data_IF_360519933302
#
_entry.id   IF_360519933302
#
_cell.length_a   1.000
_cell.length_b   1.000
_cell.length_c   1.000
_cell.angle_alpha   90.00
_cell.angle_beta   90.00
_cell.angle_gamma   90.00
#
_symmetry.space_group_name_H-M   'P 1'
#
loop_
_entity.id
_entity.type
_entity.pdbx_description
1 polymer ?
#
# COMPACT_ATOMS: atom_id res chain seq x y z
N UNK A 1 6.07 18.10 2.22
CA UNK A 1 5.67 17.78 3.60
C UNK A 1 4.78 16.12 2.93
N UNK A 2 4.97 14.95 3.49
CA UNK A 2 4.26 13.52 3.22
C UNK A 2 2.94 13.65 3.66
N UNK A 3 2.39 13.30 2.94
CA UNK A 3 0.77 13.29 3.82
C UNK A 3 0.20 11.80 3.59
N UNK A 4 -0.58 11.12 4.16
CA UNK A 4 -1.31 10.30 3.85
C UNK A 4 -2.08 10.04 2.83
N UNK A 5 -2.56 11.38 2.39
CA UNK A 5 -3.58 11.30 1.11
C UNK A 5 -2.42 11.45 -0.17
N UNK A 6 -1.34 12.02 -0.16
CA UNK A 6 -0.47 11.79 -0.59
C UNK A 6 0.32 10.72 -0.89
N UNK A 7 0.03 10.01 0.14
CA UNK A 7 0.81 8.20 -0.22
C UNK A 7 -0.28 7.32 -1.35
N UNK A 8 -1.41 7.69 -0.61
CA UNK A 8 -2.70 7.29 -1.37
C UNK A 8 -2.63 7.54 -2.82
N UNK A 9 -2.48 9.02 -3.29
CA UNK A 9 -2.45 8.95 -4.73
C UNK A 9 -1.51 8.73 -5.66
N UNK A 10 -0.21 8.17 -4.84
CA UNK A 10 0.84 8.06 -5.52
C UNK A 10 0.47 6.43 -5.97
N UNK A 11 0.48 5.97 -4.86
CA UNK A 11 0.20 4.39 -5.14
C UNK A 11 -1.02 3.96 -6.40
N UNK A 12 -2.00 5.02 -5.93
CA UNK A 12 -2.61 4.44 -7.07
C UNK A 12 -2.82 5.39 -8.67
N UNK A 13 -1.60 6.06 -8.83
CA UNK A 13 -0.99 6.21 -9.96
C UNK A 13 -0.61 5.36 -10.72
N UNK A 14 0.70 4.41 -9.46
CA UNK A 14 1.52 3.63 -10.28
C UNK A 14 1.42 2.13 -10.11
N UNK A 15 -0.25 1.90 -9.43
CA UNK A 15 -0.74 0.35 -9.28
C UNK A 15 -2.29 0.36 -9.34
N UNK A 16 -2.88 -0.82 -10.24
CA UNK A 16 -4.27 -0.46 -10.22
C UNK A 16 -4.64 -1.09 -8.75
N UNK A 17 -5.49 -0.58 -8.25
CA UNK A 17 -5.90 -0.78 -6.88
C UNK A 17 -7.50 -0.51 -6.68
N UNK A 18 -8.10 -1.73 -5.95
CA UNK A 18 -9.55 -2.09 -5.66
C UNK A 18 -9.73 -0.59 -4.64
N UNK A 19 -8.61 -0.82 -3.45
CA UNK A 19 -9.06 -0.50 -2.14
C UNK A 19 -7.41 0.41 -1.90
N UNK A 20 -7.51 1.47 -1.19
CA UNK A 20 -6.09 2.10 -0.73
C UNK A 20 -6.46 3.04 0.72
N UNK A 21 -5.91 2.93 1.52
CA UNK A 21 -6.64 3.52 3.35
C UNK A 21 -5.46 3.63 3.54
N UNK A 22 -4.47 4.62 3.76
CA UNK A 22 -3.36 5.21 4.35
C UNK A 22 -3.96 6.00 5.70
N UNK A 23 -2.80 5.73 6.46
CA UNK A 23 -3.16 6.55 8.29
C UNK A 23 -1.75 7.07 8.23
N UNK A 24 -1.77 8.38 9.26
CA UNK A 24 -0.56 8.12 9.67
C UNK A 24 -0.55 9.72 10.56
N UNK A 25 0.55 9.75 11.41
CA UNK A 25 0.89 11.10 12.29
C UNK A 25 1.55 11.90 11.97
N UNK A 26 2.29 11.36 10.72
CA UNK A 26 3.32 12.63 10.55
C UNK A 26 4.59 11.98 10.33
N UNK A 27 4.58 10.83 11.38
CA UNK A 27 6.11 10.03 11.41
C UNK A 27 6.22 8.73 11.10
N UNK A 28 4.33 8.23 11.41
CA UNK A 28 4.42 7.03 11.08
C UNK A 28 3.22 6.97 10.20
N UNK A 29 3.69 5.80 8.79
CA UNK A 29 2.05 5.96 8.01
C UNK A 29 2.07 4.27 8.28
N UNK A 30 0.61 3.93 8.06
CA UNK A 30 0.40 2.48 7.83
C UNK A 30 -0.69 2.71 6.81
N UNK A 31 -0.59 2.00 5.47
CA UNK A 31 -1.18 1.50 4.47
C UNK A 31 -1.78 0.04 4.55
N UNK A 32 -3.02 0.20 3.30
CA UNK A 32 -3.57 -1.29 3.43
C UNK A 32 -4.01 -0.86 1.73
N UNK A 33 -3.56 -2.09 0.92
CA UNK A 33 -3.28 -1.73 -0.49
C UNK A 33 -3.98 -3.20 -1.19
N UNK A 34 -5.51 -3.22 -1.51
CA UNK A 34 -5.81 -4.12 -2.15
C UNK A 34 -5.81 -4.43 -3.96
N UNK A 35 -4.88 -5.45 -4.76
CA UNK A 35 -4.79 -4.88 -5.83
C UNK A 35 -4.51 -5.98 -6.30
N UNK A 36 -5.13 -6.26 -7.70
CA UNK A 36 -5.45 -8.10 -7.93
C UNK A 36 -4.08 -7.80 -8.78
N UNK A 37 -2.97 -6.76 -9.11
CA UNK A 37 -1.62 -7.16 -9.17
C UNK A 37 -0.48 -7.74 -8.40
N UNK A 38 -1.17 -8.14 -6.82
CA UNK A 38 -0.51 -8.85 -6.37
C UNK A 38 -0.92 -10.64 -6.14
N UNK A 39 -1.40 -10.41 -7.14
CA UNK A 39 -1.79 -12.27 -7.28
C UNK A 39 -0.85 -13.12 -7.77
N UNK A 40 -0.64 -13.98 -6.52
CA UNK A 40 0.41 -14.15 -7.36
C UNK A 40 1.85 -14.45 -6.91
N UNK A 41 1.91 -13.34 -5.77
CA UNK A 41 3.06 -12.62 -5.30
C UNK A 41 3.25 -12.99 -3.84
N UNK A 42 4.71 -13.59 -3.60
CA UNK A 42 4.77 -13.82 -2.54
C UNK A 42 5.06 -12.05 -1.57
N UNK A 43 4.57 -11.77 -0.17
CA UNK A 43 4.57 -10.75 0.20
C UNK A 43 5.74 -9.40 0.57
N UNK A 44 7.05 -9.81 0.40
CA UNK A 44 7.92 -9.70 -0.33
C UNK A 44 7.84 -8.66 -1.93
N UNK A 45 7.13 -9.25 -2.67
CA UNK A 45 7.45 -9.13 -3.94
C UNK A 45 6.12 -7.62 -3.96
N UNK A 46 5.03 -8.05 -3.41
CA UNK A 46 4.07 -7.30 -3.27
C UNK A 46 4.55 -5.94 -2.62
N UNK A 47 5.46 -6.02 -1.44
CA UNK A 47 5.82 -4.29 -0.82
C UNK A 47 6.71 -3.86 -1.92
N UNK A 48 7.25 -4.78 -3.00
CA UNK A 48 8.43 -4.16 -4.06
C UNK A 48 8.12 -3.48 -4.68
N UNK A 49 6.86 -4.26 -4.98
CA UNK A 49 5.70 -3.26 -6.11
C UNK A 49 5.31 -1.99 -5.08
N UNK A 50 5.06 -1.90 -4.27
CA UNK A 50 4.53 -0.70 -3.35
C UNK A 50 5.28 0.22 -3.44
N UNK A 51 6.96 0.21 -3.65
CA UNK A 51 8.23 0.85 -3.69
C UNK A 51 8.06 1.28 -4.93
N UNK A 52 7.99 0.83 -5.52
CA UNK A 52 8.31 0.79 -7.41
C UNK A 52 7.45 2.17 -7.55
N UNK A 53 5.89 2.14 -6.91
CA UNK A 53 4.53 3.07 -7.27
C UNK A 53 5.23 4.00 -6.88
N UNK A 54 5.63 3.83 -5.47
CA UNK A 54 5.73 5.15 -5.07
C UNK A 54 6.77 5.54 -5.26
N UNK A 55 8.08 4.92 -5.80
CA UNK A 55 9.46 5.69 -6.67
C UNK A 55 9.68 6.10 -5.31
N UNK A 56 10.80 7.65 -5.84
CA UNK A 56 11.58 8.74 -4.68
C UNK A 56 10.65 9.23 -3.76
N UNK A 57 9.69 9.29 -4.24
CA UNK A 57 8.65 10.70 -2.96
C UNK A 57 8.90 9.70 -1.77
N UNK A 58 9.14 8.80 -1.41
CA UNK A 58 8.97 8.24 -0.02
C UNK A 58 10.68 7.58 0.48
N UNK A 59 11.67 7.88 -0.10
CA UNK A 59 13.09 7.49 -0.62
C UNK A 59 13.78 7.43 0.90
N UNK A 60 13.09 8.77 1.71
CA UNK A 60 13.85 8.74 3.25
C UNK A 60 12.60 8.66 4.34
N UNK A 61 11.83 7.84 3.88
CA UNK A 61 10.43 8.15 4.66
C UNK A 61 10.14 6.37 4.84
N UNK A 62 10.88 5.60 3.34
CA UNK A 62 10.13 4.29 3.47
C UNK A 62 10.16 3.52 4.79
N UNK A 63 10.75 3.49 5.76
CA UNK A 63 11.07 2.52 6.85
C UNK A 63 10.17 3.25 7.76
N UNK A 64 9.82 4.34 7.52
CA UNK A 64 8.14 4.48 8.99
C UNK A 64 6.78 4.29 7.98
N UNK A 65 6.62 3.60 6.71
CA UNK A 65 5.55 2.98 6.44
C UNK A 65 5.70 1.30 6.39
N UNK A 66 4.25 1.01 7.24
CA UNK A 66 3.97 -0.01 7.61
C UNK A 66 2.75 -0.53 6.34
N UNK A 67 2.68 -1.36 5.87
CA UNK A 67 1.86 -1.78 4.74
C UNK A 67 1.53 -3.43 4.97
N UNK A 68 0.22 -3.25 4.49
CA UNK A 68 -0.55 -4.77 4.02
C UNK A 68 -1.36 -4.59 2.67
N UNK A 69 -0.88 -6.30 2.15
CA UNK A 69 -0.56 -5.98 0.95
C UNK A 69 -1.86 -7.19 0.53
N UNK A 70 -2.66 -7.08 -0.31
CA UNK A 70 -3.98 -7.93 -0.17
C UNK A 70 -4.33 -8.03 -1.60
N UNK A 71 -4.94 -9.39 -2.23
CA UNK A 71 -5.23 -9.83 -3.28
C UNK A 71 -6.62 -9.03 -2.93
N UNK A 72 -7.32 -8.67 -4.40
CA UNK A 72 -9.00 -8.75 -3.83
C UNK A 72 -9.78 -10.08 -3.21
N UNK A 73 -9.18 -11.31 -2.70
CA UNK A 73 -10.08 -12.42 -2.48
C UNK A 73 -9.49 -11.99 -1.02
N UNK A 74 -8.73 -12.08 -0.63
CA UNK A 74 -7.93 -11.77 0.94
C UNK A 74 -8.66 -10.82 1.36
N UNK A 75 -8.94 -9.62 0.35
CA UNK A 75 -9.51 -8.37 1.36
C UNK A 75 -11.19 -9.28 1.79
N UNK A 76 -11.66 -9.67 0.59
CA UNK A 76 -12.89 -10.21 0.73
C UNK A 76 -12.78 -11.31 2.01
N UNK A 77 -12.01 -12.00 2.23
CA UNK A 77 -12.02 -12.97 3.37
C UNK A 77 -11.66 -12.21 4.93
N UNK A 78 -10.96 -11.49 4.98
CA UNK A 78 -11.00 -10.53 5.74
C UNK A 78 -11.81 -9.52 5.86
N UNK A 79 -12.90 -9.35 5.08
CA UNK A 79 -14.04 -8.54 5.99
C UNK A 79 -15.06 -9.21 6.23
N UNK A 80 -15.17 -10.74 5.86
CA UNK A 80 -16.00 -11.66 6.25
C UNK A 80 -15.73 -12.08 7.50
N UNK A 81 -14.67 -12.08 7.87
CA UNK A 81 -14.07 -12.37 9.48
C UNK A 81 -14.10 -11.40 10.73
N UNK A 82 -15.10 -10.22 9.80
CA UNK A 82 -15.16 -9.17 10.87
C UNK A 82 -15.85 -8.90 11.68
#
# INVERSE_FOLDING_TARGET
MTTPESIKRTIEAGLPCDHVEVRGDGQHFEAVIVSNAFEGLAKVRRHQRVYAALGDRMREEVHALSMTTLTPAEWLLRRTDA
#
